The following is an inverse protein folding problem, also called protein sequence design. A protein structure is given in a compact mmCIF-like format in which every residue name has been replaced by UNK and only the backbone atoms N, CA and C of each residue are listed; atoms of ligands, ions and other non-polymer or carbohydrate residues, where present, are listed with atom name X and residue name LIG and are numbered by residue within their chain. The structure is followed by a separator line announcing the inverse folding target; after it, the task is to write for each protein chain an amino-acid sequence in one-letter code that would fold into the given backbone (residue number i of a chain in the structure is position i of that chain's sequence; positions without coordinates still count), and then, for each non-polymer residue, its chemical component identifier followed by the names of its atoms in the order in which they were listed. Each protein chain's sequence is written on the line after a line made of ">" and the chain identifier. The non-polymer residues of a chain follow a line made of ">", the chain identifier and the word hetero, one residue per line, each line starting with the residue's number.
data_IF_854562813973
#
_entry.id   IF_854562813973
#
_cell.length_a   1.000
_cell.length_b   1.000
_cell.length_c   1.000
_cell.angle_alpha   90.00
_cell.angle_beta   90.00
_cell.angle_gamma   90.00
#
_symmetry.space_group_name_H-M   'P 1'
#
loop_
_entity.id
_entity.type
_entity.pdbx_description
1 polymer ?
#
# COMPACT_ATOMS: atom_id res chain seq x y z
N UNK A 1 -9.64 -14.79 13.82
CA UNK A 1 -10.04 -14.96 12.09
C UNK A 1 -9.24 -16.06 11.09
N UNK A 2 -9.52 -17.11 10.76
CA UNK A 2 -8.40 -17.75 9.59
C UNK A 2 -8.27 -16.88 8.80
N UNK A 3 -6.64 -17.06 8.80
CA UNK A 3 -6.06 -16.67 7.66
C UNK A 3 -6.73 -17.55 6.18
N UNK A 4 -6.87 -16.71 5.18
CA UNK A 4 -7.16 -17.44 4.20
C UNK A 4 -6.01 -18.46 3.72
N UNK A 5 -6.00 -19.60 3.19
CA UNK A 5 -5.00 -20.27 2.35
C UNK A 5 -5.05 -19.77 0.80
N UNK A 6 -3.74 -19.86 0.81
CA UNK A 6 -3.01 -19.70 -0.75
C UNK A 6 -2.57 -20.31 -1.03
N UNK A 7 -2.25 -20.56 -2.94
CA UNK A 7 -1.46 -21.78 -3.62
C UNK A 7 -0.98 -20.92 -4.67
N UNK A 8 0.39 -21.18 -5.28
CA UNK A 8 0.35 -21.19 -6.65
C UNK A 8 -0.22 -22.26 -7.37
N UNK A 9 -0.81 -23.21 -7.29
CA UNK A 9 -1.50 -23.92 -8.13
C UNK A 9 -3.43 -23.79 -8.00
N UNK A 10 -3.49 -22.80 -7.12
CA UNK A 10 -5.13 -22.11 -7.29
C UNK A 10 -4.92 -20.65 -6.96
N UNK A 11 -4.18 -19.98 -8.32
CA UNK A 11 -3.68 -18.11 -8.23
C UNK A 11 -5.20 -17.39 -8.00
N UNK A 12 -5.93 -17.86 -7.97
CA UNK A 12 -7.45 -17.13 -7.84
C UNK A 12 -7.62 -16.92 -5.97
N UNK A 13 -7.00 -17.80 -5.23
CA UNK A 13 -6.67 -17.97 -3.73
C UNK A 13 -5.90 -16.71 -3.37
N UNK A 14 -4.88 -15.97 -4.29
CA UNK A 14 -4.18 -15.05 -3.78
C UNK A 14 -5.20 -13.56 -3.99
N UNK A 15 -6.31 -13.90 -4.57
CA UNK A 15 -7.26 -12.39 -4.70
C UNK A 15 -7.55 -11.35 -3.34
N UNK A 16 -7.57 -12.08 -2.01
CA UNK A 16 -7.82 -11.69 -0.84
C UNK A 16 -6.55 -10.79 -0.40
N UNK A 17 -5.20 -11.28 -1.00
CA UNK A 17 -4.09 -10.63 -0.32
C UNK A 17 -3.90 -8.95 -0.86
N UNK A 18 -4.63 -9.33 -2.67
CA UNK A 18 -3.97 -8.43 -3.30
C UNK A 18 -4.61 -7.07 -3.39
N UNK A 19 -4.35 -5.58 -2.78
CA UNK A 19 -4.95 -4.36 -3.40
C UNK A 19 -4.28 -4.07 -4.92
N UNK A 20 -5.71 -4.27 -6.10
CA UNK A 20 -5.67 -4.29 -7.34
C UNK A 20 -5.36 -3.16 -7.34
N UNK A 21 -4.35 -2.29 -7.94
CA UNK A 21 -4.19 -0.99 -7.96
C UNK A 21 -4.28 -0.47 -9.66
N UNK A 22 -4.94 0.95 -9.79
CA UNK A 22 -4.57 1.70 -10.93
C UNK A 22 -4.56 3.41 -10.61
N UNK A 23 -3.29 3.99 -10.56
CA UNK A 23 -2.68 5.18 -10.21
C UNK A 23 -1.92 5.52 -11.30
N UNK A 24 -2.11 5.06 -12.95
CA UNK A 24 -1.37 6.07 -13.67
C UNK A 24 -1.93 7.09 -14.40
N UNK A 25 -1.34 8.09 -14.44
CA UNK A 25 -1.83 9.52 -15.37
C UNK A 25 -2.50 9.36 -16.29
N UNK A 26 -3.92 9.92 -16.38
CA UNK A 26 -5.00 10.05 -17.31
C UNK A 26 -6.00 8.64 -16.92
N UNK A 27 -5.89 8.39 -16.36
CA UNK A 27 -6.92 7.40 -16.10
C UNK A 27 -8.56 8.16 -16.33
N UNK A 28 -9.15 7.32 -16.63
CA UNK A 28 -10.54 8.43 -17.40
C UNK A 28 -11.80 7.90 -15.80
N UNK A 29 -12.81 8.23 -15.63
CA UNK A 29 -13.63 7.72 -15.39
C UNK A 29 -14.52 5.99 -15.83
N UNK A 30 -14.41 6.11 -16.89
CA UNK A 30 -14.93 5.18 -17.48
C UNK A 30 -14.03 3.74 -16.89
N UNK A 31 -12.62 3.91 -17.19
CA UNK A 31 -11.50 3.14 -16.50
C UNK A 31 -11.85 3.14 -15.10
N UNK A 32 -12.27 3.52 -14.25
CA UNK A 32 -12.37 3.31 -12.63
C UNK A 32 -13.31 2.69 -12.51
N UNK A 33 -14.53 2.87 -13.01
CA UNK A 33 -15.73 1.64 -13.27
C UNK A 33 -15.15 0.82 -13.48
N UNK A 34 -14.46 0.36 -14.72
CA UNK A 34 -13.95 -1.35 -14.92
C UNK A 34 -13.17 -1.73 -13.73
N UNK A 35 -12.37 -0.73 -13.17
CA UNK A 35 -11.63 -1.39 -12.25
C UNK A 35 -12.67 -1.61 -10.93
N UNK A 36 -13.32 -0.78 -10.63
CA UNK A 36 -14.21 -1.41 -9.66
C UNK A 36 -15.01 -2.89 -9.62
N UNK A 37 -15.75 -2.72 -11.20
CA UNK A 37 -15.82 -3.79 -11.63
C UNK A 37 -14.94 -5.43 -11.44
N UNK A 38 -13.48 -5.12 -12.36
CA UNK A 38 -12.73 -6.14 -11.72
C UNK A 38 -12.36 -6.73 -10.53
N UNK A 39 -12.37 -5.27 -9.68
CA UNK A 39 -12.45 -5.83 -8.43
C UNK A 39 -13.24 -6.19 -7.67
N UNK A 40 -14.21 -6.18 -7.27
CA UNK A 40 -15.78 -7.20 -7.13
C UNK A 40 -15.74 -8.51 -7.93
N UNK A 41 -15.50 -8.33 -9.30
CA UNK A 41 -15.41 -9.93 -9.95
C UNK A 41 -14.38 -10.76 -9.37
N UNK A 42 -13.34 -10.34 -9.38
CA UNK A 42 -12.05 -11.38 -8.87
C UNK A 42 -11.88 -11.13 -7.06
N UNK A 43 -12.69 -10.65 -6.38
CA UNK A 43 -12.83 -10.42 -4.80
C UNK A 43 -11.37 -10.17 -4.75
N UNK A 44 -10.75 -9.05 -4.64
CA UNK A 44 -9.66 -8.75 -4.27
C UNK A 44 -10.01 -7.67 -2.90
N UNK A 45 -8.94 -7.65 -2.59
CA UNK A 45 -9.08 -7.13 -0.99
C UNK A 45 -9.79 -5.82 -1.14
N UNK A 46 -9.18 -4.88 -2.10
CA UNK A 46 -9.11 -3.36 -2.38
C UNK A 46 -9.44 -3.10 -3.40
N UNK A 47 -10.11 -2.00 -3.78
CA UNK A 47 -9.53 -1.26 -5.01
C UNK A 47 -8.58 0.31 -4.85
N UNK A 48 -7.26 -0.18 -4.96
CA UNK A 48 -6.35 1.19 -4.76
C UNK A 48 -6.12 1.85 -5.96
N UNK A 49 -7.28 3.56 -5.68
CA UNK A 49 -6.83 4.48 -6.49
C UNK A 49 -6.27 6.24 -6.31
N UNK A 50 -6.57 6.73 -6.58
CA UNK A 50 -6.05 8.34 -6.78
C UNK A 50 -7.12 8.78 -5.82
N UNK A 51 -6.65 10.12 -5.37
CA UNK A 51 -7.07 10.19 -3.97
C UNK A 51 -8.66 10.94 -4.64
N UNK A 52 -8.35 11.65 -5.88
CA UNK A 52 -9.43 12.19 -6.17
C UNK A 52 -10.35 11.21 -6.97
N UNK A 53 -10.83 9.78 -6.98
CA UNK A 53 -11.30 8.86 -7.23
C UNK A 53 -12.17 8.47 -6.40
N UNK A 54 -11.86 9.03 -5.22
CA UNK A 54 -12.21 7.75 -3.84
C UNK A 54 -13.86 7.65 -3.90
N UNK A 55 -14.21 9.49 -3.94
CA UNK A 55 -15.52 9.46 -4.10
C UNK A 55 -16.47 8.28 -4.97
N UNK A 56 -15.77 8.62 -6.13
CA UNK A 56 -16.75 7.56 -7.28
C UNK A 56 -16.37 6.37 -6.98
N UNK A 57 -15.29 5.95 -6.30
CA UNK A 57 -14.85 4.39 -5.95
C UNK A 57 -15.45 3.92 -5.12
N UNK A 58 -16.13 4.62 -3.97
CA UNK A 58 -16.55 4.42 -2.76
C UNK A 58 -17.98 4.64 -2.62
N UNK A 59 -18.26 4.96 -4.07
CA UNK A 59 -20.01 4.81 -4.66
C UNK A 59 -19.99 3.64 -5.43
N UNK A 60 -19.45 3.46 -6.00
CA UNK A 60 -19.36 1.91 -6.66
C UNK A 60 -19.00 0.50 -5.90
N UNK A 61 -18.41 0.46 -4.65
CA UNK A 61 -18.00 -0.54 -4.21
C UNK A 61 -18.74 -0.27 -3.20
N UNK A 62 -19.62 0.32 -3.07
CA UNK A 62 -20.52 -0.02 -1.45
C UNK A 62 -21.05 -1.20 -1.67
N UNK A 63 -21.22 -1.88 -0.45
CA UNK A 63 -22.03 -3.12 -0.02
C UNK A 63 -21.86 -4.38 -0.80
N UNK A 64 -20.00 -4.35 -1.69
CA UNK A 64 -19.43 -5.09 -2.38
C UNK A 64 -18.67 -5.94 -1.25
N UNK A 65 -18.12 -5.90 -0.23
CA UNK A 65 -17.37 -6.16 0.73
C UNK A 65 -15.65 -6.15 0.45
N UNK A 66 -15.57 -5.18 -1.12
CA UNK A 66 -13.81 -4.94 -1.60
C UNK A 66 -13.83 -4.04 -1.34
N UNK A 67 -12.75 -3.33 -0.18
CA UNK A 67 -11.90 -2.13 0.26
C UNK A 67 -11.87 -1.10 -1.08
N UNK A 68 -11.93 0.21 -0.57
CA UNK A 68 -11.31 1.42 -1.17
C UNK A 68 -9.89 2.22 -0.23
N UNK A 69 -8.75 1.61 -1.00
CA UNK A 69 -7.48 2.32 -0.99
C UNK A 69 -6.89 3.58 -1.57
N UNK A 70 -6.08 4.27 -0.97
CA UNK A 70 -5.81 5.59 -1.47
C UNK A 70 -4.24 5.59 -1.55
N UNK A 71 -3.55 7.01 -2.00
CA UNK A 71 -2.32 7.14 -1.36
C UNK A 71 -2.37 8.34 -1.05
N UNK A 72 -1.42 9.53 -0.29
CA UNK A 72 -0.68 10.74 -0.21
C UNK A 72 0.35 10.90 -0.20
N UNK A 73 0.63 11.83 -0.47
CA UNK A 73 2.01 12.55 -1.05
C UNK A 73 3.00 11.23 -2.06
N UNK A 74 2.55 11.18 -3.23
CA UNK A 74 2.39 9.85 -4.12
C UNK A 74 2.31 10.80 -5.85
N UNK A 75 2.76 10.12 -6.81
CA UNK A 75 4.18 9.63 -6.68
C UNK A 75 5.19 10.02 -6.70
N UNK A 76 5.38 11.38 -5.89
CA UNK A 76 6.61 11.35 -5.39
C UNK A 76 6.32 11.65 -3.82
N UNK A 77 7.50 11.00 -3.07
CA UNK A 77 7.16 11.03 -1.56
C UNK A 77 7.82 12.33 -0.90
N UNK A 78 7.92 12.06 0.05
CA UNK A 78 8.18 13.24 1.21
C UNK A 78 8.44 14.67 0.58
N UNK A 79 7.50 15.43 -0.23
CA UNK A 79 6.98 15.95 -0.56
C UNK A 79 6.19 17.35 -0.20
N UNK A 80 5.13 16.87 0.25
CA UNK A 80 3.92 17.50 1.18
C UNK A 80 4.92 18.34 2.41
N UNK A 81 3.66 19.28 2.91
CA UNK A 81 3.75 19.68 4.52
C UNK A 81 3.25 19.05 4.63
N UNK A 82 3.37 18.68 6.69
CA UNK A 82 3.14 17.69 7.54
C UNK A 82 1.32 18.30 7.69
N UNK A 83 1.09 19.62 8.02
CA UNK A 83 -0.04 20.20 7.78
C UNK A 83 -1.02 19.66 6.25
N UNK A 84 -0.46 19.88 5.08
CA UNK A 84 -0.90 19.09 4.01
C UNK A 84 -1.34 18.01 4.04
N UNK A 85 -0.28 17.07 4.11
CA UNK A 85 -0.47 15.76 4.36
C UNK A 85 -1.85 15.37 5.48
N UNK A 86 -1.94 15.66 6.74
CA UNK A 86 -2.80 15.52 7.41
C UNK A 86 -4.00 16.16 6.95
N UNK A 87 -4.56 17.24 6.00
CA UNK A 87 -5.80 17.34 5.54
C UNK A 87 -6.33 16.96 4.63
N UNK A 88 -4.85 16.54 3.75
CA UNK A 88 -5.75 15.37 2.62
C UNK A 88 -5.93 14.18 3.22
N UNK A 89 -5.13 13.69 3.92
CA UNK A 89 -5.70 12.77 5.43
C UNK A 89 -6.56 12.91 5.55
N UNK A 90 -7.14 13.63 6.18
CA UNK A 90 -8.67 13.68 6.57
C UNK A 90 -9.68 13.82 5.54
N UNK A 91 -9.47 14.39 4.20
CA UNK A 91 -10.17 14.43 3.01
C UNK A 91 -10.54 13.31 2.30
N UNK A 92 -9.54 12.30 2.24
CA UNK A 92 -9.10 10.95 2.10
C UNK A 92 -10.69 10.09 2.76
N UNK A 93 -10.40 10.23 3.87
CA UNK A 93 -10.92 9.33 4.76
C UNK A 93 -12.46 9.78 5.15
N UNK A 94 -12.75 11.04 5.00
CA UNK A 94 -13.97 11.33 4.76
C UNK A 94 -15.30 11.29 3.24
N UNK A 95 -14.19 11.47 2.53
CA UNK A 95 -14.47 10.72 0.83
C UNK A 95 -15.11 8.93 0.51
N UNK A 96 -14.33 8.74 1.67
CA UNK A 96 -14.89 6.67 1.92
C UNK A 96 -13.68 5.55 1.44
N UNK A 97 -12.41 6.24 1.77
CA UNK A 97 -11.31 5.27 1.58
C UNK A 97 -11.33 4.77 3.21
N UNK A 98 -10.92 3.43 2.79
CA UNK A 98 -11.13 2.27 3.92
C UNK A 98 -9.67 1.99 4.53
N UNK A 99 -8.53 2.38 3.88
CA UNK A 99 -6.98 2.45 3.89
C UNK A 99 -6.69 3.51 3.29
N UNK A 100 -4.87 4.21 3.75
CA UNK A 100 -4.33 5.01 3.29
C UNK A 100 -2.95 4.33 3.09
N UNK A 101 -1.83 4.63 2.22
CA UNK A 101 -0.67 4.55 1.57
C UNK A 101 -0.17 5.95 2.43
N UNK A 102 0.82 6.76 3.09
CA UNK A 102 1.07 7.31 2.73
C UNK A 102 2.64 7.48 2.53
N UNK A 103 3.46 8.75 1.85
CA UNK A 103 4.55 8.34 1.68
C UNK A 103 5.45 9.57 3.17
N UNK A 104 6.51 9.23 3.23
CA UNK A 104 7.77 9.96 4.13
C UNK A 104 8.73 10.70 3.88
N UNK A 105 9.17 11.72 5.15
CA UNK A 105 9.72 12.43 4.78
C UNK A 105 11.53 11.89 4.84
N UNK A 106 12.12 10.93 3.81
CA UNK A 106 13.07 10.61 3.66
C UNK A 106 14.22 11.60 3.93
N UNK A 107 14.10 12.55 3.48
CA UNK A 107 15.21 13.73 3.65
C UNK A 107 15.39 14.02 5.44
N UNK A 108 14.12 14.50 5.75
CA UNK A 108 13.96 14.83 7.52
C UNK A 108 15.06 13.34 8.47
N UNK A 109 14.53 12.28 7.87
CA UNK A 109 15.43 11.33 8.78
C UNK A 109 16.93 11.15 8.64
N UNK A 110 17.14 11.24 7.58
CA UNK A 110 18.50 11.79 7.08
C UNK A 110 19.45 12.74 7.52
N UNK A 111 18.90 13.64 8.19
CA UNK A 111 18.90 14.71 8.59
C UNK A 111 19.10 14.43 10.13
N UNK A 112 18.77 13.38 10.58
CA UNK A 112 18.62 13.55 12.13
C UNK A 112 17.74 13.71 12.75
N UNK A 113 16.52 14.17 11.68
CA UNK A 113 15.24 15.36 12.25
C UNK A 113 13.90 14.15 12.68
N UNK A 114 14.22 12.88 13.80
CA UNK A 114 13.94 11.64 14.06
C UNK A 114 11.91 12.55 14.58
N UNK A 115 12.02 13.49 15.60
CA UNK A 115 10.75 13.84 15.89
C UNK A 115 9.95 14.26 14.94
N UNK A 116 10.51 15.18 14.00
CA UNK A 116 9.69 15.47 13.10
C UNK A 116 9.14 14.72 11.85
N UNK A 117 10.15 13.31 11.99
CA UNK A 117 9.83 12.44 11.01
C UNK A 117 8.62 11.70 11.63
N UNK A 118 8.81 11.24 12.58
CA UNK A 118 7.20 10.88 13.88
C UNK A 118 6.53 11.32 13.43
N UNK A 119 6.17 12.79 14.12
CA UNK A 119 5.41 13.67 13.91
C UNK A 119 4.33 13.95 12.86
N UNK A 120 5.06 13.57 11.57
CA UNK A 120 4.36 14.10 9.92
C UNK A 120 3.42 12.98 9.98
N UNK A 121 4.01 11.25 10.24
CA UNK A 121 3.16 9.94 10.62
C UNK A 121 2.19 10.42 10.80
N UNK A 122 2.56 10.55 13.07
CA UNK A 122 1.59 10.58 13.49
C UNK A 122 0.48 11.59 13.14
N UNK A 123 0.56 12.70 12.59
CA UNK A 123 -0.49 13.70 12.50
C UNK A 123 -1.16 13.24 10.83
N UNK A 124 -1.02 12.35 10.27
CA UNK A 124 -1.47 11.41 9.26
C UNK A 124 -2.36 10.49 9.71
N UNK A 125 -1.73 9.82 10.59
CA UNK A 125 -2.63 8.69 11.37
C UNK A 125 -3.80 9.07 12.19
N UNK A 126 -3.42 10.18 12.79
CA UNK A 126 -4.85 10.99 13.80
C UNK A 126 -5.66 11.75 12.83
N UNK A 127 -5.30 12.33 11.54
CA UNK A 127 -6.42 13.01 10.88
C UNK A 127 -7.03 11.62 10.04
N UNK A 128 -6.20 10.96 9.84
CA UNK A 128 -7.20 9.75 8.68
C UNK A 128 -8.14 8.91 9.49
N UNK A 129 -8.21 8.67 10.88
CA UNK A 129 -9.06 7.89 11.82
C UNK A 129 -9.33 6.61 10.95
N UNK A 130 -8.19 5.87 9.80
CA UNK A 130 -8.31 4.78 8.81
C UNK A 130 -7.17 4.26 9.17
N UNK A 131 -6.53 3.10 9.26
CA UNK A 131 -5.44 2.76 8.70
C UNK A 131 -4.63 3.24 7.49
N UNK A 132 -3.26 3.24 8.53
CA UNK A 132 -2.54 4.18 7.60
C UNK A 132 -1.54 3.04 7.09
N UNK A 133 -0.81 2.91 6.14
CA UNK A 133 0.39 2.18 5.93
C UNK A 133 1.53 3.01 5.24
N UNK A 134 2.26 2.84 5.82
CA UNK A 134 3.56 3.77 5.58
C UNK A 134 4.73 3.41 4.58
N UNK A 135 4.47 3.88 3.51
CA UNK A 135 6.18 3.55 2.55
C UNK A 135 7.26 4.15 2.87
N UNK A 136 8.23 3.29 3.65
CA UNK A 136 9.23 3.52 4.25
C UNK A 136 10.56 3.82 3.14
N UNK A 137 10.18 3.54 2.06
CA UNK A 137 11.46 3.50 0.53
C UNK A 137 12.53 3.15 1.26
N UNK A 138 12.75 1.85 1.90
CA UNK A 138 13.85 1.41 2.65
C UNK A 138 15.38 1.36 1.54
N UNK A 139 15.67 1.39 0.10
CA UNK A 139 16.63 1.71 -0.39
C UNK A 139 17.10 2.93 -0.52
N UNK A 140 16.62 3.65 0.70
CA UNK A 140 17.01 5.16 0.35
C UNK A 140 17.73 5.41 1.63
N UNK A 141 17.50 4.54 2.69
CA UNK A 141 18.47 4.07 4.00
C UNK A 141 19.63 3.47 4.27
N UNK A 142 20.25 4.20 5.30
CA UNK A 142 20.98 3.19 5.73
C UNK A 142 20.97 2.13 6.37
N UNK A 143 21.38 0.95 6.87
CA UNK A 143 21.02 0.03 7.97
C UNK A 143 20.73 0.89 9.22
N UNK A 144 21.16 1.70 9.96
CA UNK A 144 20.69 2.42 10.84
C UNK A 144 19.12 2.99 10.69
N UNK A 145 19.52 4.04 9.60
CA UNK A 145 18.60 4.52 8.64
C UNK A 145 17.30 3.92 9.04
N UNK A 146 17.35 2.49 8.40
CA UNK A 146 16.23 1.04 8.03
C UNK A 146 15.46 0.87 9.50
N UNK A 147 16.04 0.75 10.45
CA UNK A 147 16.05 0.48 12.13
C UNK A 147 14.65 1.85 12.40
N UNK A 148 15.64 2.63 12.74
CA UNK A 148 14.97 3.90 12.76
C UNK A 148 13.70 4.44 11.82
N UNK A 149 13.76 4.00 10.52
CA UNK A 149 12.28 4.55 10.05
C UNK A 149 11.14 3.36 10.77
N UNK A 150 11.42 2.30 10.76
CA UNK A 150 11.07 1.06 11.06
C UNK A 150 9.99 1.34 12.25
N UNK A 151 11.26 1.37 13.64
CA UNK A 151 10.19 2.07 14.76
C UNK A 151 9.60 3.24 14.80
N UNK A 152 10.46 4.53 14.63
CA UNK A 152 9.33 5.95 14.34
C UNK A 152 7.85 6.00 13.70
N UNK A 153 7.91 4.63 12.39
CA UNK A 153 6.90 4.84 11.92
C UNK A 153 5.40 3.91 13.15
N UNK A 154 5.76 3.03 13.86
CA UNK A 154 5.06 1.98 14.80
C UNK A 154 5.14 2.83 15.34
N UNK A 155 5.95 3.76 16.00
CA UNK A 155 5.36 4.71 17.38
C UNK A 155 4.80 6.13 16.60
N UNK A 156 4.70 6.20 15.73
CA UNK A 156 3.30 7.15 14.99
C UNK A 156 2.08 6.14 15.16
N UNK A 157 1.89 5.08 15.04
CA UNK A 157 0.65 4.85 14.86
C UNK A 157 0.14 3.93 13.88
N UNK A 158 1.52 3.79 12.72
CA UNK A 158 1.59 2.86 11.51
C UNK A 158 0.55 1.49 11.78
N UNK A 159 -0.54 1.22 10.76
CA UNK A 159 -1.13 -0.28 10.62
C UNK A 159 -0.01 -1.05 10.05
N UNK A 160 0.18 -0.56 8.95
CA UNK A 160 1.03 -1.28 8.44
C UNK A 160 2.40 -0.36 7.63
N UNK A 161 3.45 -1.73 7.88
CA UNK A 161 4.67 -1.00 7.08
C UNK A 161 5.18 -1.80 5.63
N UNK A 162 5.13 -0.86 4.59
CA UNK A 162 5.89 -0.65 3.51
C UNK A 162 6.73 -0.78 2.76
N UNK A 163 7.45 -1.85 2.55
CA UNK A 163 9.08 -1.62 1.92
C UNK A 163 9.38 -0.20 1.09
N UNK A 164 8.36 -0.15 -0.09
CA UNK A 164 8.56 1.25 -0.88
C UNK A 164 7.41 1.76 -1.55
N UNK A 165 6.95 2.92 -1.89
CA UNK A 165 6.05 3.25 -2.85
C UNK A 165 5.61 2.64 -4.68
N UNK A 166 6.77 2.86 -4.90
CA UNK A 166 6.74 1.75 -6.65
C UNK A 166 7.89 1.02 -6.75
N UNK A 167 7.41 0.45 -7.58
CA UNK A 167 8.60 -0.34 -8.60
C UNK A 167 9.69 0.32 -8.93
N UNK A 168 9.75 1.47 -8.87
CA UNK A 168 10.98 3.03 -9.65
C UNK A 168 12.06 2.64 -8.13
N UNK A 169 11.74 2.82 -7.29
CA UNK A 169 12.54 2.51 -5.79
C UNK A 169 12.89 1.37 -5.46
N UNK A 170 11.91 -0.13 -5.57
CA UNK A 170 12.27 -1.29 -5.39
C UNK A 170 11.53 -2.38 -5.41
N UNK A 171 12.12 -3.21 -6.37
CA UNK A 171 11.02 -4.69 -6.71
C UNK A 171 10.84 -5.56 -5.88
N UNK A 172 9.72 -5.83 -4.77
CA UNK A 172 9.23 -6.40 -3.92
C UNK A 172 10.31 -7.54 -4.09
N UNK A 173 10.95 -8.02 -2.83
CA UNK A 173 11.79 -9.24 -2.46
C UNK A 173 11.33 -9.84 -0.90
N UNK A 174 11.10 -11.23 -0.90
CA UNK A 174 10.65 -11.69 -0.11
C UNK A 174 12.06 -11.21 1.49
N UNK A 175 13.51 -10.84 1.07
CA UNK A 175 14.18 -10.47 1.95
C UNK A 175 14.18 -9.35 2.23
N UNK A 176 13.16 -8.21 2.19
CA UNK A 176 12.78 -7.15 2.45
C UNK A 176 11.55 -6.95 2.92
N UNK A 177 10.67 -7.96 3.08
CA UNK A 177 9.71 -8.47 3.77
C UNK A 177 9.97 -8.69 4.85
N UNK A 178 10.93 -10.26 4.92
CA UNK A 178 11.14 -10.26 5.89
C UNK A 178 11.15 -9.61 7.02
N UNK A 179 12.92 -8.35 6.69
CA UNK A 179 12.95 -7.57 7.47
C UNK A 179 12.49 -7.06 7.62
N UNK A 180 11.33 -6.33 7.54
CA UNK A 180 9.97 -6.23 7.95
C UNK A 180 9.21 -6.41 9.23
N UNK A 181 8.89 -7.77 8.57
CA UNK A 181 8.12 -8.23 9.34
C UNK A 181 8.80 -9.14 10.82
N UNK A 182 9.92 -9.18 10.65
CA UNK A 182 11.12 -9.72 11.45
C UNK A 182 10.65 -8.32 12.77
N UNK A 183 10.50 -7.27 12.67
CA UNK A 183 10.65 -5.97 13.20
C UNK A 183 9.26 -5.00 13.87
N UNK A 184 7.96 -5.94 12.83
CA UNK A 184 6.78 -5.28 13.25
C UNK A 184 6.23 -6.05 14.56
N UNK A 185 5.97 -4.38 15.22
CA UNK A 185 5.45 -4.99 16.76
C UNK A 185 3.55 -5.99 16.44
N UNK A 186 3.29 -6.76 17.68
CA UNK A 186 2.28 -7.01 17.45
C UNK A 186 0.79 -6.27 17.17
N UNK A 187 0.16 -6.12 16.19
CA UNK A 187 -0.93 -5.86 15.89
C UNK A 187 -0.22 -4.65 14.05
N UNK A 188 0.97 -4.56 14.50
CA UNK A 188 1.41 -3.64 12.93
C UNK A 188 1.72 -5.06 11.84
N UNK A 189 1.10 -4.83 10.52
CA UNK A 189 1.08 -5.56 9.42
C UNK A 189 2.05 -5.39 8.37
N UNK A 190 2.69 -6.34 7.37
CA UNK A 190 3.49 -5.48 6.21
C UNK A 190 2.78 -5.67 4.92
N UNK A 191 2.74 -4.59 4.50
CA UNK A 191 2.23 -4.81 2.72
C UNK A 191 3.85 -4.55 1.67
N UNK A 192 3.45 -5.27 0.63
CA UNK A 192 4.66 -5.52 -0.25
C UNK A 192 4.01 -4.96 -1.27
N UNK A 193 4.97 -4.14 -2.20
CA UNK A 193 4.69 -3.40 -3.04
C UNK A 193 5.93 -3.11 -4.34
N UNK A 194 5.28 -3.09 -5.35
CA UNK A 194 6.55 -2.61 -6.47
C UNK A 194 6.73 -3.97 -7.51
N UNK A 195 6.68 -3.64 -8.57
CA UNK A 195 7.10 -5.04 -9.62
C UNK A 195 6.48 -6.48 -9.42
N UNK A 196 5.24 -6.25 -8.56
CA UNK A 196 5.12 -7.71 -8.64
C UNK A 196 3.46 -7.99 -9.37
N UNK A 197 4.39 -8.83 -10.16
CA UNK A 197 4.06 -9.27 -11.67
C UNK A 197 3.41 -10.85 -11.52
N UNK A 198 4.27 -11.58 -10.74
CA UNK A 198 4.01 -13.21 -10.94
C UNK A 198 3.28 -13.72 -10.11
N UNK A 199 2.52 -14.88 -10.34
CA UNK A 199 2.04 -15.97 -9.03
C UNK A 199 3.09 -16.20 -8.17
N UNK A 200 4.66 -16.60 -8.83
CA UNK A 200 5.48 -17.27 -7.99
C UNK A 200 5.88 -16.26 -6.89
N UNK A 201 6.10 -14.51 -7.62
CA UNK A 201 6.12 -13.30 -6.62
C UNK A 201 5.56 -13.08 -5.76
N UNK A 202 3.97 -13.20 -5.84
CA UNK A 202 3.37 -12.77 -5.11
C UNK A 202 3.15 -14.06 -3.76
N UNK A 203 3.48 -15.41 -3.92
CA UNK A 203 3.15 -16.28 -2.81
C UNK A 203 4.71 -16.48 -2.51
N UNK A 204 5.70 -15.63 -2.98
CA UNK A 204 6.86 -15.58 -2.52
C UNK A 204 6.99 -14.86 -1.18
N UNK A 205 5.81 -13.47 -1.58
CA UNK A 205 6.32 -12.34 -0.79
C UNK A 205 5.07 -13.08 0.71
N UNK A 206 4.40 -13.31 0.28
CA UNK A 206 3.39 -13.95 1.61
C UNK A 206 4.10 -14.70 2.36
N UNK A 207 4.44 -15.75 1.74
CA UNK A 207 5.72 -16.70 2.52
C UNK A 207 6.77 -16.11 3.36
N UNK A 208 6.89 -15.11 2.93
CA UNK A 208 7.84 -14.00 3.85
C UNK A 208 7.01 -13.08 4.99
N UNK A 209 5.86 -13.39 5.13
CA UNK A 209 5.11 -12.64 5.99
C UNK A 209 4.11 -11.55 5.85
N UNK A 210 4.27 -11.38 4.05
CA UNK A 210 3.41 -10.13 3.73
C UNK A 210 2.05 -10.21 4.18
N UNK A 211 1.19 -9.28 4.79
CA UNK A 211 -0.54 -9.76 4.73
C UNK A 211 -0.72 -9.34 3.50
N UNK A 212 -0.45 -8.22 2.74
CA UNK A 212 -0.93 -7.29 1.79
C UNK A 212 0.01 -7.46 0.60
N UNK A 213 -0.54 -6.88 -0.81
CA UNK A 213 0.01 -6.85 -1.93
C UNK A 213 -0.20 -6.13 -2.93
N UNK A 214 0.34 -4.98 -2.75
CA UNK A 214 -0.20 -3.73 -3.95
C UNK A 214 0.59 -3.92 -5.25
N UNK A 215 -0.65 -4.32 -6.43
CA UNK A 215 -0.22 -4.47 -7.64
C UNK A 215 -1.19 -4.22 -8.76
N UNK A 216 -0.58 -3.60 -10.09
CA UNK A 216 -1.46 -3.39 -11.09
C UNK A 216 -1.59 -4.57 -12.07
N UNK A 217 -0.65 -5.75 -11.58
CA UNK A 217 -1.12 -7.07 -12.55
C UNK A 217 -1.68 -8.01 -11.38
N UNK A 218 -2.69 -7.79 -10.94
CA UNK A 218 -3.77 -8.44 -10.18
C UNK A 218 -4.28 -9.13 -10.78
N UNK A 219 -5.11 -9.14 -11.97
CA UNK A 219 -5.87 -9.99 -12.80
C UNK A 219 -4.81 -11.32 -13.40
N UNK A 220 -3.69 -10.78 -13.76
CA UNK A 220 -2.85 -11.68 -14.38
C UNK A 220 -2.28 -12.78 -13.37
N UNK A 221 -1.94 -11.91 -12.35
CA UNK A 221 -1.63 -12.91 -11.02
C UNK A 221 -2.87 -13.76 -10.79
N UNK A 222 -4.24 -13.79 -10.43
CA UNK A 222 -5.27 -14.25 -10.20
C UNK A 222 -5.87 -15.86 -11.20
N UNK A 223 -5.60 -15.52 -12.25
CA UNK A 223 -5.55 -16.08 -13.35
C UNK A 223 -4.40 -17.03 -14.03
N UNK A 224 -3.59 -16.80 -13.49
CA UNK A 224 -2.60 -17.47 -13.95
C UNK A 224 -1.56 -16.93 -15.32
N UNK A 225 -2.15 -15.74 -15.80
CA UNK A 225 -2.08 -15.34 -17.14
C UNK A 225 -0.37 -15.05 -16.98
N UNK A 226 0.04 -13.68 -17.93
CA UNK A 226 1.06 -13.08 -17.98
C UNK A 226 0.65 -11.75 -17.98
N UNK A 227 1.02 -11.00 -17.31
CA UNK A 227 1.18 -9.51 -17.26
C UNK A 227 0.96 -9.03 -18.39
N UNK A 228 0.28 -7.88 -19.14
CA UNK A 228 0.62 -7.12 -19.90
C UNK A 228 1.39 -5.90 -19.75
N UNK A 229 2.75 -5.62 -19.92
CA UNK A 229 3.24 -4.51 -19.55
C UNK A 229 2.37 -3.26 -19.78
N UNK A 230 2.26 -2.26 -18.89
CA UNK A 230 2.06 -0.69 -18.93
C UNK A 230 3.24 -0.03 -18.77
N UNK A 231 3.57 0.78 -19.77
CA UNK A 231 4.45 2.14 -19.97
C UNK A 231 4.57 3.46 -18.53
#
# INVERSE_FOLDING_TARGET
>A
MDVPSYSADQPASLAPFIQHTAIDIGITRDDMIRHCEEAVRFGFNAAMVPASWVPLVAERLRGTGVQVASALDFPTVGSMTSAGKAAEARAIAEAGADQLDMGVQVGWLRSGMEQEFRDDIAAVVEAAGIPVKVMLELPKFTAAERERAVELAMDAGAAYLKNASSGAVEIANPDSIAYLVERARPGVAVKASGGIKTVEQAVSLLDAGASLLGTSAGIAIVTGGEAASSY
#
